data_IF_161541243205
#
_entry.id   IF_161541243205
#
_cell.length_a   1.000
_cell.length_b   1.000
_cell.length_c   1.000
_cell.angle_alpha   90.00
_cell.angle_beta   90.00
_cell.angle_gamma   90.00
#
_symmetry.space_group_name_H-M   'P 1'
#
loop_
_entity.id
_entity.type
_entity.pdbx_description
1 polymer ?
#
# COMPACT_ATOMS: atom_id res chain seq x y z
N UNK A 1 8.37 -15.56 -1.41
CA UNK A 1 8.47 -14.79 -0.40
C UNK A 1 9.19 -13.28 -0.68
N UNK A 2 10.59 -13.26 -1.46
CA UNK A 2 11.06 -12.08 -1.44
C UNK A 2 10.24 -11.42 -2.57
N UNK A 3 9.86 -12.28 -4.01
CA UNK A 3 8.89 -11.84 -4.60
C UNK A 3 7.47 -11.18 -4.17
N UNK A 4 6.70 -11.81 -3.60
CA UNK A 4 5.38 -10.59 -2.67
C UNK A 4 5.71 -9.32 -2.27
N UNK A 5 6.89 -9.69 -1.53
CA UNK A 5 7.66 -8.39 -0.86
C UNK A 5 7.97 -7.28 -2.12
N UNK A 6 8.47 -7.71 -2.93
CA UNK A 6 9.17 -6.76 -4.59
C UNK A 6 7.13 -6.10 -5.20
N UNK A 7 6.60 -7.31 -5.26
CA UNK A 7 5.19 -6.90 -5.58
C UNK A 7 4.04 -5.87 -4.61
N UNK A 8 4.13 -6.19 -3.40
CA UNK A 8 4.00 -4.78 -2.03
C UNK A 8 4.34 -3.66 -2.56
N UNK A 9 5.96 -3.70 -2.90
CA UNK A 9 6.61 -2.66 -2.79
C UNK A 9 6.63 -1.79 -4.06
N UNK A 10 6.43 -2.70 -5.57
CA UNK A 10 5.92 -1.80 -6.80
C UNK A 10 4.91 -1.30 -6.73
N UNK A 11 3.72 -2.30 -6.17
CA UNK A 11 2.27 -1.31 -5.97
C UNK A 11 2.13 -0.58 -5.10
N UNK A 12 2.76 -0.31 -4.26
CA UNK A 12 3.33 0.93 -3.55
C UNK A 12 3.49 2.33 -4.21
N UNK A 13 4.65 1.59 -4.87
CA UNK A 13 5.20 2.74 -5.98
C UNK A 13 4.28 2.94 -6.89
N UNK A 14 3.45 2.33 -7.68
CA UNK A 14 2.68 2.37 -8.64
C UNK A 14 1.48 2.89 -7.80
N UNK A 15 0.59 2.59 -6.89
CA UNK A 15 -0.30 3.49 -6.43
C UNK A 15 -0.02 4.34 -5.16
N UNK A 16 1.22 4.70 -4.76
CA UNK A 16 1.52 6.24 -4.32
C UNK A 16 1.56 7.32 -5.39
N UNK A 17 0.76 8.59 -5.02
CA UNK A 17 1.00 9.82 -5.09
C UNK A 17 2.34 9.79 -5.69
N UNK A 18 2.69 10.05 -7.23
CA UNK A 18 3.85 10.59 -7.36
C UNK A 18 5.42 9.97 -7.78
N UNK A 19 5.45 8.43 -7.30
CA UNK A 19 6.44 7.99 -8.15
C UNK A 19 6.41 6.78 -9.07
N UNK A 20 7.07 7.64 -10.58
CA UNK A 20 6.80 6.55 -11.92
C UNK A 20 7.79 5.91 -12.72
N UNK A 21 7.86 4.95 -11.12
CA UNK A 21 9.12 4.27 -11.34
C UNK A 21 8.79 2.83 -12.60
N UNK A 22 9.44 3.03 -13.33
CA UNK A 22 9.05 1.75 -14.64
C UNK A 22 9.57 0.34 -14.01
N UNK A 23 8.93 -0.75 -14.39
CA UNK A 23 9.19 -2.40 -13.99
C UNK A 23 10.90 -2.15 -13.82
N UNK A 24 11.27 -1.99 -15.13
CA UNK A 24 12.60 -2.35 -15.70
C UNK A 24 13.59 -1.37 -14.58
N UNK A 25 13.56 -0.10 -14.04
CA UNK A 25 14.36 0.65 -13.06
C UNK A 25 13.99 0.43 -11.36
N UNK A 26 12.63 0.06 -11.36
CA UNK A 26 12.82 -1.36 -9.91
C UNK A 26 13.32 -2.52 -10.35
N UNK A 27 13.43 -3.54 -10.98
CA UNK A 27 13.82 -4.54 -10.64
C UNK A 27 15.45 -4.58 -11.33
N UNK A 28 16.16 -3.39 -11.54
CA UNK A 28 17.66 -3.48 -11.45
C UNK A 28 17.97 -2.90 -10.08
N UNK A 29 17.19 -2.93 -9.17
CA UNK A 29 17.26 -2.70 -7.09
C UNK A 29 17.08 -4.00 -6.49
N UNK A 30 16.83 -5.01 -7.75
CA UNK A 30 16.43 -6.74 -7.25
C UNK A 30 18.06 -7.65 -6.96
N UNK A 31 18.49 -7.76 -6.15
CA UNK A 31 19.28 -8.68 -6.19
C UNK A 31 19.08 -10.27 -6.54
N UNK A 32 19.24 -10.75 -7.57
CA UNK A 32 18.95 -11.75 -8.20
C UNK A 32 18.82 -11.89 -10.05
N UNK A 33 18.00 -13.04 -10.63
CA UNK A 33 17.57 -13.09 -11.74
C UNK A 33 16.49 -11.82 -12.34
N UNK A 34 16.67 -10.91 -12.98
CA UNK A 34 15.93 -9.80 -13.50
C UNK A 34 14.69 -10.13 -14.07
N UNK A 35 14.83 -10.69 -15.15
CA UNK A 35 14.02 -11.63 -16.56
C UNK A 35 12.65 -12.00 -14.81
N UNK A 36 13.06 -13.47 -14.61
CA UNK A 36 12.80 -13.72 -13.26
C UNK A 36 11.59 -13.38 -12.26
N UNK A 37 12.14 -12.20 -11.76
CA UNK A 37 11.63 -10.95 -11.21
C UNK A 37 10.59 -10.63 -11.73
N UNK A 38 10.82 -10.01 -12.99
CA UNK A 38 9.40 -9.08 -13.64
C UNK A 38 8.53 -9.83 -13.89
N UNK A 39 8.86 -11.25 -14.52
CA UNK A 39 7.61 -12.10 -14.88
C UNK A 39 6.95 -12.39 -13.73
N UNK A 40 7.34 -12.68 -12.19
CA UNK A 40 6.76 -12.65 -10.81
C UNK A 40 6.29 -11.64 -10.82
N UNK A 41 6.65 -10.47 -11.03
CA UNK A 41 5.61 -8.89 -10.08
C UNK A 41 4.67 -9.16 -11.32
N UNK A 42 4.74 -9.07 -12.49
CA UNK A 42 3.53 -8.54 -13.32
C UNK A 42 2.45 -9.76 -13.63
N UNK A 43 3.12 -11.00 -13.14
CA UNK A 43 1.90 -12.21 -12.83
C UNK A 43 0.92 -12.13 -10.94
N UNK A 44 2.06 -11.76 -10.50
CA UNK A 44 1.21 -11.09 -8.84
C UNK A 44 0.09 -9.64 -8.88
N UNK A 45 0.52 -9.22 -10.10
CA UNK A 45 0.34 -8.21 -9.90
C UNK A 45 -1.16 -8.12 -9.68
N UNK A 46 -2.28 -8.67 -10.41
CA UNK A 46 -3.52 -8.21 -10.87
C UNK A 46 -4.31 -9.46 -9.47
N UNK A 47 -3.51 -10.43 -9.06
CA UNK A 47 -3.67 -11.22 -8.09
C UNK A 47 -3.77 -10.33 -6.57
N UNK A 48 -3.15 -9.64 -6.21
CA UNK A 48 -2.58 -9.02 -5.16
C UNK A 48 -3.42 -7.79 -5.49
N UNK A 49 -3.94 -7.11 -6.31
CA UNK A 49 -5.27 -5.89 -6.53
C UNK A 49 -6.32 -6.33 -6.05
N UNK A 50 -6.84 -7.68 -6.59
CA UNK A 50 -7.96 -8.62 -6.12
C UNK A 50 -8.00 -9.03 -4.49
N UNK A 51 -6.46 -9.47 -4.02
CA UNK A 51 -6.55 -9.72 -2.76
C UNK A 51 -6.63 -8.39 -1.73
N UNK A 52 -6.18 -7.01 -2.33
CA UNK A 52 -6.74 -5.92 -1.45
C UNK A 52 -7.90 -5.61 -1.49
N UNK A 53 -9.17 -5.76 -2.46
CA UNK A 53 -10.23 -6.05 -2.99
C UNK A 53 -10.19 -4.63 -3.44
N UNK A 54 -8.92 -4.23 -4.42
CA UNK A 54 -8.90 -2.86 -5.17
C UNK A 54 -9.16 -1.76 -4.22
N UNK A 55 -8.52 -1.99 -2.75
CA UNK A 55 -8.47 -0.43 -1.61
C UNK A 55 -7.19 -0.25 -2.12
N UNK A 56 -6.37 0.53 -3.16
CA UNK A 56 -5.10 0.60 -3.10
C UNK A 56 -4.83 2.03 -2.28
N UNK A 57 -5.43 2.89 -1.57
CA UNK A 57 -5.04 4.55 -1.46
C UNK A 57 -4.72 3.88 -0.11
N UNK A 58 -3.64 4.05 0.68
CA UNK A 58 -2.54 3.93 1.84
C UNK A 58 -2.53 5.09 2.59
N UNK A 59 -3.21 5.35 3.88
CA UNK A 59 -2.98 6.41 4.68
C UNK A 59 -1.72 6.32 5.78
N UNK A 60 -0.39 6.91 5.75
CA UNK A 60 0.61 6.95 6.27
C UNK A 60 0.54 7.82 7.16
N UNK A 61 1.50 7.30 7.99
CA UNK A 61 1.60 8.51 9.24
C UNK A 61 2.41 9.85 9.60
N UNK A 62 3.29 9.29 8.23
CA UNK A 62 4.25 10.57 8.01
C UNK A 62 3.41 12.04 7.29
N UNK A 63 2.12 11.87 7.07
CA UNK A 63 1.51 13.23 6.82
C UNK A 63 0.83 13.65 7.74
N UNK A 64 0.25 13.14 8.77
CA UNK A 64 -0.15 13.75 9.84
C UNK A 64 1.42 13.87 10.91
N UNK A 65 1.88 13.16 10.72
CA UNK A 65 3.12 13.75 11.87
C UNK A 65 3.92 15.45 11.27
N UNK A 66 3.65 15.83 9.55
CA UNK A 66 4.36 16.86 9.45
C UNK A 66 3.18 17.94 10.13
N UNK A 67 1.88 17.83 9.82
CA UNK A 67 1.08 18.38 10.39
C UNK A 67 1.05 19.26 11.88
N UNK A 68 1.41 17.97 12.72
CA UNK A 68 1.24 17.96 13.84
C UNK A 68 2.71 19.00 14.17
N UNK A 69 4.08 18.81 13.86
CA UNK A 69 5.00 19.30 13.65
C UNK A 69 4.48 20.99 13.29
N UNK A 70 3.81 21.42 12.76
CA UNK A 70 3.95 22.59 12.24
C UNK A 70 2.81 23.18 13.04
N UNK A 71 2.06 22.42 13.55
CA UNK A 71 1.02 22.66 14.61
C UNK A 71 2.10 23.48 16.55
N UNK A 72 2.65 21.85 16.20
CA UNK A 72 3.15 21.90 17.76
C UNK A 72 4.40 23.61 17.66
N UNK A 73 5.29 23.76 16.50
CA UNK A 73 5.32 25.08 15.96
C UNK A 73 5.06 26.44 16.16
N UNK A 74 3.90 26.46 16.03
CA UNK A 74 2.99 27.22 15.65
C UNK A 74 2.35 27.71 17.05
N UNK A 75 1.71 26.76 18.05
CA UNK A 75 0.91 26.62 18.97
C UNK A 75 2.04 26.64 20.64
N UNK A 76 2.68 25.75 20.38
CA UNK A 76 3.63 25.60 21.36
C UNK A 76 5.22 25.74 21.44
N UNK A 77 5.19 27.32 21.40
CA UNK A 77 6.88 27.37 21.81
C UNK A 77 7.55 27.31 22.73
N UNK A 78 7.25 26.64 24.32
CA UNK A 78 7.73 26.17 25.12
C UNK A 78 7.89 24.68 24.62
N UNK A 79 7.74 24.16 23.76
CA UNK A 79 7.98 22.63 23.47
C UNK A 79 9.15 22.44 22.42
N UNK A 80 10.18 21.46 22.79
CA UNK A 80 11.60 21.27 22.59
C UNK A 80 11.61 21.34 20.86
N UNK A 81 12.30 22.17 20.02
CA UNK A 81 12.76 22.16 18.57
C UNK A 81 12.06 21.08 17.99
N UNK A 82 10.65 20.70 17.14
CA UNK A 82 10.55 19.22 16.60
C UNK A 82 11.52 18.56 15.70
N UNK A 83 12.15 19.70 14.96
CA UNK A 83 13.33 19.08 14.02
C UNK A 83 14.46 17.97 14.92
N UNK A 84 14.72 18.40 16.04
CA UNK A 84 15.56 17.67 16.78
C UNK A 84 15.43 16.14 17.32
N UNK A 85 14.21 16.36 17.37
CA UNK A 85 13.39 15.04 18.02
C UNK A 85 12.74 14.21 16.31
N UNK A 86 12.85 14.59 15.86
CA UNK A 86 12.58 14.01 13.75
C UNK A 86 13.06 12.40 13.72
N UNK A 87 14.38 12.57 13.97
CA UNK A 87 15.27 11.45 14.19
C UNK A 87 14.53 10.28 15.32
N UNK A 88 13.84 10.74 16.28
CA UNK A 88 13.38 9.39 17.23
C UNK A 88 11.98 9.34 16.87
N UNK A 89 10.95 10.59 16.11
CA UNK A 89 9.88 10.38 15.86
C UNK A 89 10.11 9.10 14.51
N UNK A 90 10.57 9.38 13.74
CA UNK A 90 11.24 8.21 12.49
C UNK A 90 11.39 6.91 13.06
N UNK A 91 12.42 6.36 13.71
CA UNK A 91 13.39 5.52 14.21
C UNK A 91 11.49 4.93 15.28
N UNK A 92 10.48 5.45 15.74
CA UNK A 92 9.85 4.98 16.14
C UNK A 92 8.55 4.72 15.17
N UNK A 93 8.26 5.67 14.42
CA UNK A 93 7.08 5.07 13.08
C UNK A 93 8.05 3.92 12.45
N UNK A 94 9.38 4.13 12.03
CA UNK A 94 10.14 2.30 11.44
C UNK A 94 10.09 1.38 11.88
N UNK A 95 10.07 1.23 13.27
CA UNK A 95 9.43 -0.02 14.29
C UNK A 95 7.82 -0.22 14.05
N UNK A 96 7.29 1.09 14.42
CA UNK A 96 5.49 0.57 14.05
C UNK A 96 5.34 -0.40 13.25
N UNK A 97 6.26 -0.27 11.89
CA UNK A 97 5.82 -1.27 10.43
C UNK A 97 6.24 -2.15 10.57
N UNK A 98 6.80 -2.68 11.95
CA UNK A 98 6.94 -4.34 12.32
C UNK A 98 6.00 -4.75 13.15
N UNK A 99 4.98 -4.34 13.41
CA UNK A 99 3.81 -4.62 14.29
C UNK A 99 2.49 -4.37 13.31
N UNK A 100 1.28 -4.93 13.93
CA UNK A 100 -0.10 -4.57 13.14
C UNK A 100 -0.82 -3.40 13.75
N UNK A 101 0.30 -2.50 14.37
CA UNK A 101 -0.50 -1.09 14.24
C UNK A 101 -0.87 -0.10 13.25
N UNK A 102 -0.63 -0.66 11.96
CA UNK A 102 -1.03 -0.09 10.67
C UNK A 102 -2.38 -0.28 10.51
N UNK A 103 -2.92 -1.34 11.08
CA UNK A 103 -4.17 -2.05 10.61
C UNK A 103 -5.34 -2.15 11.90
N UNK A 104 -4.66 -1.40 12.95
CA UNK A 104 -5.37 -1.62 14.21
C UNK A 104 -5.60 0.12 14.67
N UNK A 105 -5.16 1.07 14.28
CA UNK A 105 -5.33 2.43 14.08
C UNK A 105 -5.16 3.84 13.26
N UNK A 106 -5.90 4.63 13.88
CA UNK A 106 -5.78 5.53 12.40
C UNK A 106 -4.00 6.30 12.31
N UNK A 107 -3.82 6.76 10.99
CA UNK A 107 -2.01 7.18 11.23
C UNK A 107 -2.41 8.32 12.04
N UNK A 108 -3.34 9.61 11.96
CA UNK A 108 -3.15 10.56 12.89
C UNK A 108 -2.59 10.03 14.73
N UNK A 109 -3.19 8.55 15.12
CA UNK A 109 -3.02 8.22 16.23
C UNK A 109 -1.45 7.76 16.48
N UNK A 110 -1.41 6.92 14.70
CA UNK A 110 0.26 6.51 15.34
C UNK A 110 1.01 7.90 15.38
N UNK A 111 0.85 8.72 14.31
CA UNK A 111 1.53 10.13 14.54
C UNK A 111 2.24 10.41 15.49
N UNK A 112 0.55 10.88 16.42
CA UNK A 112 0.27 11.54 17.71
C UNK A 112 1.46 11.00 18.71
N UNK A 113 1.15 9.52 19.15
CA UNK A 113 1.93 8.59 19.49
C UNK A 113 3.77 8.83 19.48
N UNK A 114 4.19 8.92 17.81
CA UNK A 114 5.63 8.98 17.84
C UNK A 114 6.00 10.81 18.51
N UNK A 115 5.34 11.15 18.31
CA UNK A 115 5.78 13.04 18.66
C UNK A 115 5.74 13.12 20.33
N UNK A 116 4.62 12.02 20.91
CA UNK A 116 4.51 12.10 22.32
C UNK A 116 6.02 11.01 22.91
N UNK A 117 5.99 9.74 22.26
CA UNK A 117 7.32 8.85 22.68
C UNK A 117 8.63 9.85 22.57
N UNK A 118 8.39 10.49 21.29
CA UNK A 118 10.36 11.58 21.28
C UNK A 118 9.69 12.27 22.31
N UNK A 119 9.27 13.50 22.69
CA UNK A 119 9.25 14.02 23.39
C UNK A 119 9.47 13.50 24.75
N UNK A 120 8.82 12.23 25.56
CA UNK A 120 9.26 11.87 26.63
C UNK A 120 10.88 11.42 26.52
N UNK A 121 11.27 10.85 25.26
CA UNK A 121 12.89 10.34 25.73
C UNK A 121 13.61 12.09 26.08
N UNK A 122 13.37 12.53 25.10
CA UNK A 122 13.53 14.21 25.58
C UNK A 122 13.68 14.63 26.51
N UNK A 123 12.75 14.42 27.39
CA UNK A 123 12.46 14.82 28.91
C UNK A 123 11.50 16.00 29.05
N UNK A 124 10.77 16.19 27.71
CA UNK A 124 10.19 17.53 27.60
C UNK A 124 8.73 16.65 28.16
N UNK A 125 7.93 18.22 29.15
CA UNK A 125 6.93 18.06 28.86
C UNK A 125 5.91 18.32 27.40
N UNK A 126 5.36 17.02 27.50
CA UNK A 126 3.83 17.10 26.08
C UNK A 126 2.67 17.17 26.68
N UNK A 127 2.44 16.97 27.75
CA UNK A 127 1.00 17.00 28.75
C UNK A 127 0.41 18.33 28.32
N UNK A 128 0.77 19.78 28.52
CA UNK A 128 0.41 20.98 28.22
C UNK A 128 -0.04 20.87 26.74
N UNK A 129 0.54 20.59 25.86
CA UNK A 129 0.41 20.09 24.52
C UNK A 129 -1.05 19.14 23.85
N UNK A 130 -1.20 17.82 24.99
CA UNK A 130 -2.01 17.29 24.36
C UNK A 130 -3.62 18.00 25.58
N UNK A 131 -3.35 18.65 26.29
CA UNK A 131 -4.59 18.34 27.03
C UNK A 131 -5.33 19.96 26.81
N UNK A 132 -4.11 21.26 26.65
CA UNK A 132 -4.31 22.17 26.98
C UNK A 132 -4.50 22.95 25.61
N UNK A 133 -3.93 22.32 24.39
CA UNK A 133 -4.29 22.77 23.31
C UNK A 133 -4.60 21.94 22.42
N UNK A 134 -4.36 20.79 21.80
CA UNK A 134 -4.96 19.54 21.05
C UNK A 134 -6.23 19.03 21.51
N UNK A 135 -6.75 18.92 22.64
CA UNK A 135 -7.92 18.57 23.21
C UNK A 135 -8.27 19.45 23.96
N UNK A 136 -8.30 20.88 23.92
CA UNK A 136 -8.98 22.10 24.73
C UNK A 136 -10.45 21.72 24.64
N UNK A 137 -10.81 21.93 25.56
CA UNK A 137 -12.48 21.97 25.38
C UNK A 137 -13.13 20.61 25.07
N UNK A 138 -11.91 19.59 25.06
CA UNK A 138 -13.02 18.22 24.73
C UNK A 138 -13.09 17.57 26.11
N UNK A 139 -14.16 16.55 25.64
CA UNK A 139 -14.49 15.61 27.14
C UNK A 139 -13.36 14.68 27.79
N UNK A 140 -12.94 14.61 29.13
CA UNK A 140 -12.05 13.77 29.60
C UNK A 140 -12.44 12.13 29.10
N UNK A 141 -13.68 11.50 28.95
CA UNK A 141 -13.52 10.49 27.75
C UNK A 141 -12.68 10.60 27.05
N UNK A 142 -12.75 11.28 25.51
CA UNK A 142 -11.91 11.44 24.81
C UNK A 142 -10.66 11.30 25.25
N UNK A 143 -9.97 12.06 25.72
CA UNK A 143 -8.82 12.03 26.25
C UNK A 143 -8.42 11.40 26.79
N UNK A 144 -9.04 9.91 27.76
CA UNK A 144 -8.40 8.79 28.13
C UNK A 144 -8.53 7.85 27.29
N UNK A 145 -9.35 8.24 25.93
CA UNK A 145 -9.37 7.06 24.53
C UNK A 145 -7.86 7.22 24.17
N UNK A 146 -7.23 8.25 23.69
CA UNK A 146 -6.20 8.71 23.18
C UNK A 146 -5.37 8.31 24.22
N UNK A 147 -4.46 8.38 24.93
CA UNK A 147 -3.85 8.21 26.26
C UNK A 147 -3.82 6.72 26.65
N UNK A 148 -4.66 5.82 26.48
CA UNK A 148 -5.04 4.40 26.22
C UNK A 148 -4.51 3.76 24.72
N UNK A 149 -4.76 4.74 23.67
CA UNK A 149 -4.54 4.37 22.16
C UNK A 149 -2.65 4.39 22.09
N UNK A 150 -2.54 5.72 22.60
CA UNK A 150 -1.23 5.93 22.68
C UNK A 150 0.00 4.39 23.46
N UNK A 151 -0.41 4.65 24.72
CA UNK A 151 -0.10 3.40 25.92
C UNK A 151 -0.14 1.98 24.66
N UNK A 152 -1.26 1.85 24.16
CA UNK A 152 -1.24 0.22 23.44
C UNK A 152 -0.50 0.32 22.53
N UNK A 153 0.06 1.07 21.74
CA UNK A 153 1.05 1.33 20.43
C UNK A 153 2.20 1.48 21.33
N UNK A 154 2.72 1.75 22.08
CA UNK A 154 4.37 2.22 23.04
C UNK A 154 4.20 0.42 22.97
N UNK A 155 3.38 -0.28 23.68
CA UNK A 155 3.44 -1.43 24.57
C UNK A 155 3.95 -2.36 23.00
N UNK A 156 2.68 -2.45 22.41
CA UNK A 156 2.82 -3.37 20.61
C UNK A 156 4.73 -3.20 20.14
N UNK A 157 4.90 -1.89 20.08
CA UNK A 157 6.53 -1.39 19.61
C UNK A 157 7.08 -2.18 20.73
N UNK A 158 7.11 -2.23 21.85
CA UNK A 158 7.96 -2.61 22.80
C UNK A 158 8.34 -4.51 22.77
N UNK A 159 7.27 -4.83 22.73
CA UNK A 159 6.91 -6.23 22.33
C UNK A 159 7.38 -6.89 20.71
N UNK A 160 7.81 -5.92 20.05
CA UNK A 160 8.68 -6.78 18.85
C UNK A 160 9.57 -7.51 18.93
N UNK A 161 10.07 -8.73 18.34
CA UNK A 161 10.69 -10.13 19.01
C UNK A 161 11.44 -10.20 17.58
N UNK A 162 12.81 -10.05 17.48
CA UNK A 162 13.40 -10.17 16.23
C UNK A 162 13.55 -11.89 16.02
N UNK A 163 12.90 -12.54 14.86
CA UNK A 163 12.81 -14.14 15.21
C UNK A 163 14.33 -14.22 14.64
N UNK A 164 14.72 -15.29 15.62
CA UNK A 164 16.05 -16.25 15.90
C UNK A 164 16.14 -16.81 13.88
N UNK A 165 17.75 -16.70 13.45
CA UNK A 165 17.64 -17.12 12.16
C UNK A 165 17.61 -18.44 11.73
N UNK A 166 17.64 -19.49 12.78
CA UNK A 166 17.59 -21.04 12.44
C UNK A 166 16.05 -21.44 12.47
N UNK A 167 15.39 -20.55 13.50
CA UNK A 167 13.89 -20.50 13.17
C UNK A 167 13.17 -20.03 11.91
N UNK A 168 13.99 -18.78 11.07
CA UNK A 168 13.71 -18.52 9.96
C UNK A 168 13.58 -19.52 9.16
N UNK A 169 15.07 -20.10 8.83
CA UNK A 169 15.66 -20.92 8.46
C UNK A 169 14.73 -22.00 7.82
N UNK A 170 14.43 -22.62 9.55
CA UNK A 170 13.37 -24.03 9.69
C UNK A 170 12.08 -23.44 8.74
N UNK A 171 11.75 -22.22 9.17
CA UNK A 171 10.62 -21.69 8.06
C UNK A 171 10.12 -22.48 7.14
N UNK A 172 11.48 -21.54 6.21
CA UNK A 172 11.71 -21.28 5.33
C UNK A 172 11.84 -22.84 4.43
N UNK A 173 12.46 -23.78 5.24
CA UNK A 173 12.70 -25.08 4.67
C UNK A 173 11.07 -25.78 4.52
N UNK A 174 10.05 -25.68 5.16
CA UNK A 174 8.56 -25.93 5.87
C UNK A 174 7.98 -25.52 4.53
N UNK A 175 8.13 -24.28 4.49
CA UNK A 175 7.42 -23.43 3.62
C UNK A 175 7.72 -23.85 1.97
N UNK A 176 8.92 -24.57 1.61
CA UNK A 176 9.48 -25.09 0.06
C UNK A 176 8.54 -26.04 0.04
N UNK A 177 8.37 -27.28 1.13
CA UNK A 177 7.22 -27.97 1.10
C UNK A 177 5.95 -28.30 0.64
N UNK A 178 5.20 -27.06 1.01
CA UNK A 178 4.15 -26.79 1.55
C UNK A 178 3.25 -25.22 0.28
N UNK A 179 4.44 -24.56 -0.29
CA UNK A 179 4.28 -23.95 -1.67
C UNK A 179 3.17 -24.08 -2.42
N UNK A 180 2.13 -23.51 -2.75
CA UNK A 180 0.85 -23.44 -3.59
C UNK A 180 1.28 -23.67 -5.11
N UNK A 181 1.33 -24.44 -5.67
CA UNK A 181 1.96 -24.89 -6.62
C UNK A 181 0.87 -23.89 -8.37
N UNK A 182 -0.47 -23.88 -7.87
CA UNK A 182 -1.26 -22.89 -8.42
C UNK A 182 -0.60 -21.48 -9.21
N UNK A 183 0.12 -20.93 -7.86
CA UNK A 183 1.08 -19.65 -7.55
C UNK A 183 2.48 -19.68 -8.07
N UNK A 184 2.95 -20.92 -8.52
CA UNK A 184 4.07 -20.97 -8.35
C UNK A 184 4.59 -20.70 -10.24
N UNK A 185 5.62 -19.96 -10.54
CA UNK A 185 5.68 -19.32 -12.07
C UNK A 185 6.62 -21.17 -12.78
N UNK A 186 7.25 -21.61 -11.61
CA UNK A 186 8.13 -23.03 -12.09
C UNK A 186 7.21 -24.21 -12.15
N UNK A 187 6.10 -23.98 -11.66
CA UNK A 187 4.98 -25.46 -11.71
C UNK A 187 4.72 -25.93 -13.16
N UNK A 188 4.41 -26.76 -13.75
CA UNK A 188 3.89 -26.94 -14.86
C UNK A 188 1.86 -26.87 -14.68
N UNK A 189 1.29 -26.75 -13.40
CA UNK A 189 -0.14 -26.38 -13.21
C UNK A 189 0.00 -25.24 -13.18
N UNK A 190 0.70 -24.11 -12.92
CA UNK A 190 0.81 -22.70 -13.01
C UNK A 190 0.55 -22.12 -14.65
N UNK A 191 1.94 -23.08 -15.67
CA UNK A 191 1.77 -22.84 -17.02
C UNK A 191 0.54 -23.24 -17.64
N UNK A 192 -0.22 -24.26 -17.26
CA UNK A 192 -1.17 -24.69 -17.67
C UNK A 192 -2.33 -24.37 -17.69
N UNK A 193 -2.72 -23.70 -16.24
CA UNK A 193 -3.55 -22.33 -15.88
C UNK A 193 -3.29 -21.15 -16.75
N UNK A 194 -2.39 -20.47 -17.01
CA UNK A 194 -1.95 -19.70 -17.61
C UNK A 194 -2.44 -20.04 -19.36
N UNK A 195 -1.81 -20.85 -19.96
CA UNK A 195 -2.15 -21.41 -21.35
C UNK A 195 -3.92 -21.37 -21.64
N UNK A 196 -4.37 -22.28 -20.44
CA UNK A 196 -5.89 -22.06 -20.69
C UNK A 196 -6.13 -20.58 -20.52
N UNK A 197 -6.71 -19.83 -20.05
CA UNK A 197 -6.56 -18.56 -19.60
C UNK A 197 -6.70 -18.16 -21.33
N UNK A 198 -5.53 -18.12 -21.82
CA UNK A 198 -5.00 -17.34 -23.09
C UNK A 198 -5.94 -17.92 -24.16
N UNK A 199 -5.51 -18.89 -24.13
CA UNK A 199 -7.24 -20.01 -25.08
C UNK A 199 -8.53 -19.26 -25.01
N UNK A 200 -8.89 -19.33 -23.61
CA UNK A 200 -10.37 -18.70 -23.75
C UNK A 200 -10.67 -17.14 -24.07
N UNK A 201 -9.44 -16.34 -23.58
CA UNK A 201 -9.18 -15.19 -24.23
C UNK A 201 -9.01 -15.05 -25.54
N UNK A 202 -8.37 -15.99 -26.81
CA UNK A 202 -8.46 -16.25 -27.63
C UNK A 202 -9.99 -16.38 -28.36
N UNK A 203 -10.83 -17.61 -28.12
CA UNK A 203 -11.81 -18.00 -28.35
C UNK A 203 -13.15 -16.51 -28.60
N UNK A 204 -12.89 -15.98 -26.82
CA UNK A 204 -13.65 -14.99 -26.92
C UNK A 204 -13.43 -13.70 -27.88
N UNK A 205 -12.20 -13.16 -28.44
CA UNK A 205 -11.66 -12.84 -28.85
C UNK A 205 -12.12 -13.27 -30.40
N UNK A 206 -11.96 -14.39 -30.89
CA UNK A 206 -12.03 -14.86 -32.34
C UNK A 206 -13.72 -14.26 -32.37
N UNK A 207 -14.62 -14.73 -31.26
CA UNK A 207 -16.70 -14.40 -31.29
C UNK A 207 -16.72 -13.35 -31.46
N UNK A 208 -16.39 -12.63 -30.51
CA UNK A 208 -16.79 -11.12 -30.30
C UNK A 208 -16.32 -9.68 -31.00
N UNK A 209 -15.09 -10.14 -31.93
CA UNK A 209 -14.35 -8.80 -32.54
C UNK A 209 -15.37 -9.06 -34.06
N UNK A 210 -15.32 -10.25 -34.88
CA UNK A 210 -16.37 -10.14 -35.58
C UNK A 210 -17.77 -9.43 -35.37
N UNK A 211 -18.11 -10.01 -34.32
CA UNK A 211 -19.48 -9.51 -34.32
C UNK A 211 -19.81 -8.14 -33.91
N UNK A 212 -19.02 -7.40 -33.29
CA UNK A 212 -18.49 -6.20 -32.90
C UNK A 212 -18.49 -5.17 -34.47
N UNK A 213 -17.45 -6.15 -35.09
CA UNK A 213 -17.25 -5.69 -36.28
C UNK A 213 -18.53 -5.25 -37.33
N UNK A 214 -19.29 -6.49 -37.53
CA UNK A 214 -20.50 -6.46 -38.43
C UNK A 214 -21.26 -5.74 -38.01
N UNK A 215 -21.81 -5.26 -36.27
CA UNK A 215 -22.58 -4.64 -35.88
C UNK A 215 -22.07 -3.13 -36.73
N UNK A 216 -20.87 -2.80 -36.29
CA UNK A 216 -20.11 -1.31 -36.28
C UNK A 216 -20.71 -0.51 -38.20
N UNK A 217 -20.30 -2.00 -38.58
CA UNK A 217 -20.58 -1.78 -40.44
C UNK A 217 -22.00 -1.51 -40.84
N UNK A 218 -23.23 -2.52 -39.62
CA UNK A 218 -23.89 -2.23 -40.07
C UNK A 218 -24.53 -0.66 -39.56
N UNK A 219 -24.25 -0.06 -38.68
CA UNK A 219 -24.77 1.40 -38.29
C UNK A 219 -23.45 2.23 -38.89
N UNK A 220 -22.94 2.13 -39.61
CA UNK A 220 -21.83 2.92 -40.58
C UNK A 220 -22.70 3.02 -42.08
N UNK A 221 -23.24 1.74 -42.26
CA UNK A 221 -23.62 1.40 -43.30
C UNK A 221 -25.27 2.91 -43.24
N UNK A 222 -25.86 2.48 -42.33
CA UNK A 222 -26.92 3.08 -42.09
C UNK A 222 -26.97 4.75 -41.32
N UNK A 223 -25.76 5.47 -41.24
CA UNK A 223 -25.41 6.50 -41.52
C UNK A 223 -24.70 7.01 -42.97
N UNK A 224 -24.43 6.08 -43.75
CA UNK A 224 -23.86 6.31 -44.79
C UNK A 224 -25.56 6.62 -45.88
N UNK A 225 -26.31 6.12 -45.43
CA UNK A 225 -27.46 5.56 -46.37
C UNK A 225 -28.13 7.17 -45.85
N UNK A 226 -28.59 7.64 -44.52
CA UNK A 226 -28.85 8.95 -43.93
C UNK A 226 -28.34 10.41 -44.72
N UNK A 227 -27.24 10.01 -44.99
CA UNK A 227 -26.35 11.00 -45.77
C UNK A 227 -26.30 11.35 -47.11
N UNK A 228 -26.78 10.16 -47.92
CA UNK A 228 -27.50 10.07 -48.99
C UNK A 228 -28.93 10.51 -49.57
N UNK A 229 -29.43 10.81 -48.75
CA UNK A 229 -31.29 11.38 -49.36
C UNK A 229 -30.93 12.61 -49.87
N UNK A 230 -31.29 12.91 -51.44
CA UNK A 230 -31.30 13.68 -52.05
C UNK A 230 -32.04 14.68 -51.18
N UNK A 231 -30.81 15.70 -50.61
CA UNK A 231 -31.64 17.21 -50.68
C UNK A 231 -32.98 17.50 -51.32
N UNK A 232 -33.93 17.47 -51.12
CA UNK A 232 -35.42 17.90 -52.08
C UNK A 232 -35.09 19.55 -52.19
N UNK A 233 -34.53 20.14 -53.00
CA UNK A 233 -34.47 21.60 -53.00
C UNK A 233 -36.03 22.53 -53.25
N UNK A 234 -35.77 23.77 -53.51
CA UNK A 234 -36.43 24.01 -52.07
C UNK A 234 -37.98 24.50 -51.68
#
# INVERSE_FOLDING_TARGET
HRSTCCDVRLLACKGGREFNVSIAQFVNNVRGGREKATDIILNNELLLMQQLEYHLTIHNPYRPLEGLLIDIKTRCPQFPDPEKLRSLMDDFLERTLFTDAVLLMAPSQIALTAVLYAANKAQANSDVYVSDILFAGCSHDKLHHIKDAVKKLHLMVKAIQVPPKDRVRAAEQKLEKCRNQENNPDSQIYKRKMQEMMEDEHVDGIFKYPRLSEEQRRLDDETLAISCAPDGSP
#
